data_IF_104408126320
#
_entry.id   IF_104408126320
#
_cell.length_a   1.000
_cell.length_b   1.000
_cell.length_c   1.000
_cell.angle_alpha   90.00
_cell.angle_beta   90.00
_cell.angle_gamma   90.00
#
_symmetry.space_group_name_H-M   'P 1'
#
loop_
_entity.id
_entity.type
_entity.pdbx_description
1 polymer ?
#
# COMPACT_ATOMS: atom_id res chain seq x y z
N UNK A 1 10.42 -4.79 0.63
CA UNK A 1 10.35 -4.90 -0.84
C UNK A 1 9.11 -4.45 -1.16
N UNK A 2 8.79 -3.98 -2.56
CA UNK A 2 7.62 -4.42 -2.81
C UNK A 2 6.93 -5.21 -3.22
N UNK A 3 7.44 -6.20 -3.54
CA UNK A 3 6.95 -8.10 -3.64
C UNK A 3 6.39 -8.32 -2.45
N UNK A 4 7.09 -8.07 -1.36
CA UNK A 4 6.52 -8.41 0.06
C UNK A 4 5.47 -7.99 0.34
N UNK A 5 5.02 -6.39 0.00
CA UNK A 5 3.96 -5.86 0.42
C UNK A 5 2.96 -6.34 -0.86
N UNK A 6 3.16 -6.59 -1.86
CA UNK A 6 2.12 -7.42 -2.71
C UNK A 6 1.69 -8.82 -2.63
N UNK A 7 2.55 -9.64 -1.70
CA UNK A 7 2.67 -10.88 -1.65
C UNK A 7 1.91 -11.15 -0.54
N UNK A 8 1.71 -10.08 0.58
CA UNK A 8 1.29 -9.75 1.72
C UNK A 8 -0.75 -9.58 1.48
N UNK A 9 -0.68 -8.64 0.84
CA UNK A 9 -2.19 -8.23 0.24
C UNK A 9 -3.03 -9.32 -0.21
N UNK A 10 -2.24 -10.17 -1.48
CA UNK A 10 -2.55 -11.49 -1.57
C UNK A 10 -3.29 -12.35 -0.59
N UNK A 11 -2.46 -12.13 0.63
CA UNK A 11 -2.90 -13.22 1.71
C UNK A 11 -3.97 -12.65 2.57
N UNK A 12 -4.02 -11.40 2.34
CA UNK A 12 -5.33 -10.75 3.66
C UNK A 12 -6.24 -10.53 2.59
N UNK A 13 -6.07 -10.27 1.25
CA UNK A 13 -6.96 -10.09 0.60
C UNK A 13 -7.46 -11.12 -0.69
N UNK A 14 -8.98 -11.85 -1.11
CA UNK A 14 -9.04 -12.61 -2.02
C UNK A 14 -8.92 -11.69 -2.79
N UNK A 15 -8.79 -11.29 -3.38
CA UNK A 15 -9.00 -10.45 -4.89
C UNK A 15 -8.85 -11.24 -6.01
N UNK A 16 -10.00 -10.70 -7.04
CA UNK A 16 -10.06 -11.15 -8.33
C UNK A 16 -9.26 -10.55 -8.96
N UNK A 17 -8.10 -11.77 -10.09
CA UNK A 17 -7.31 -11.54 -11.17
C UNK A 17 -8.33 -11.66 -12.93
N UNK A 18 -9.66 -11.76 -12.57
CA UNK A 18 -10.32 -11.75 -14.27
C UNK A 18 -10.37 -10.78 -14.46
N UNK A 19 -10.52 -10.38 -15.81
CA UNK A 19 -10.75 -8.94 -16.81
C UNK A 19 -12.44 -8.93 -16.85
N UNK A 20 -13.84 -9.83 -16.32
CA UNK A 20 -14.69 -10.05 -16.23
C UNK A 20 -15.80 -8.64 -15.97
N UNK A 21 -16.50 -8.16 -16.94
CA UNK A 21 -17.67 -7.41 -17.26
C UNK A 21 -18.63 -7.36 -16.10
N UNK A 22 -18.27 -6.60 -14.52
CA UNK A 22 -19.15 -7.66 -13.16
C UNK A 22 -20.61 -6.54 -13.10
N UNK A 23 -20.96 -6.15 -14.37
CA UNK A 23 -22.16 -5.42 -14.07
C UNK A 23 -23.06 -6.01 -13.03
N UNK A 24 -24.11 -5.10 -12.42
CA UNK A 24 -25.26 -5.86 -11.70
C UNK A 24 -25.94 -6.92 -12.42
N UNK A 25 -26.28 -6.15 -13.66
CA UNK A 25 -27.19 -7.50 -14.66
C UNK A 25 -26.26 -8.36 -14.83
N UNK A 26 -25.09 -8.56 -15.27
CA UNK A 26 -24.39 -9.91 -15.54
C UNK A 26 -24.44 -10.76 -14.60
N UNK A 27 -24.22 -10.36 -13.42
CA UNK A 27 -23.98 -11.21 -12.40
C UNK A 27 -25.71 -11.48 -11.84
N UNK A 28 -26.46 -10.81 -11.61
CA UNK A 28 -27.72 -11.09 -11.68
C UNK A 28 -28.75 -11.83 -12.49
N UNK A 29 -28.24 -12.09 -13.93
CA UNK A 29 -28.39 -12.89 -14.93
C UNK A 29 -27.26 -14.48 -15.24
N UNK A 30 -26.45 -14.49 -14.24
CA UNK A 30 -25.77 -15.68 -13.41
C UNK A 30 -24.92 -16.37 -15.01
N UNK A 31 -24.26 -14.85 -15.74
CA UNK A 31 -23.15 -15.12 -17.01
C UNK A 31 -22.09 -15.78 -16.74
N UNK A 32 -21.74 -16.08 -15.15
CA UNK A 32 -20.25 -16.80 -14.98
C UNK A 32 -20.45 -17.82 -13.98
N UNK A 33 -19.62 -18.71 -14.72
CA UNK A 33 -18.98 -19.84 -13.42
C UNK A 33 -18.00 -19.41 -12.84
N UNK A 34 -18.11 -20.09 -12.17
CA UNK A 34 -16.78 -20.13 -10.74
C UNK A 34 -15.64 -20.46 -11.54
N UNK A 35 -14.04 -19.86 -11.39
CA UNK A 35 -13.03 -20.38 -12.12
C UNK A 35 -12.01 -21.58 -10.85
N UNK A 36 -11.15 -21.42 -11.15
CA UNK A 36 -10.02 -22.16 -10.34
C UNK A 36 -9.48 -21.50 -9.23
N UNK A 37 -9.56 -19.50 -9.47
CA UNK A 37 -9.16 -18.95 -8.24
C UNK A 37 -10.30 -18.60 -7.28
N UNK A 38 -11.28 -19.19 -7.04
CA UNK A 38 -12.39 -18.90 -6.60
C UNK A 38 -12.24 -20.58 -5.25
N UNK A 39 -11.80 -21.65 -5.91
CA UNK A 39 -11.93 -22.98 -5.01
C UNK A 39 -10.78 -22.95 -4.23
N UNK A 40 -9.71 -22.46 -4.69
CA UNK A 40 -8.32 -22.25 -4.22
C UNK A 40 -7.82 -21.19 -3.37
N UNK A 41 -9.11 -20.15 -3.16
CA UNK A 41 -9.38 -19.33 -1.99
C UNK A 41 -9.16 -17.75 -2.30
N UNK A 42 -8.33 -17.87 -3.93
CA UNK A 42 -7.56 -16.61 -4.09
C UNK A 42 -8.62 -15.35 -4.11
N UNK A 43 -9.66 -15.97 -4.74
CA UNK A 43 -10.53 -15.06 -5.36
C UNK A 43 -12.15 -15.21 -4.12
N UNK A 44 -12.86 -14.10 -3.92
CA UNK A 44 -13.85 -14.24 -2.91
C UNK A 44 -15.41 -14.40 -3.58
N UNK A 45 -15.32 -14.20 -4.95
CA UNK A 45 -16.16 -15.12 -6.05
C UNK A 45 -17.10 -13.77 -6.56
N UNK A 46 -16.81 -12.56 -6.80
CA UNK A 46 -17.95 -11.21 -6.96
C UNK A 46 -18.69 -11.43 -8.37
N UNK A 47 -18.28 -12.11 -9.07
CA UNK A 47 -18.91 -12.83 -10.67
C UNK A 47 -19.95 -13.97 -10.05
N UNK A 48 -20.04 -14.25 -9.31
CA UNK A 48 -21.57 -15.08 -9.13
C UNK A 48 -22.05 -14.59 -7.47
N UNK A 49 -21.65 -13.20 -7.16
CA UNK A 49 -22.45 -12.36 -6.24
C UNK A 49 -21.92 -13.21 -4.62
N UNK A 50 -20.83 -14.23 -4.46
CA UNK A 50 -20.60 -14.38 -3.30
C UNK A 50 -19.59 -13.00 -2.26
N UNK A 51 -19.17 -12.28 -2.79
CA UNK A 51 -18.75 -10.99 -2.34
C UNK A 51 -19.19 -10.36 -3.74
N UNK A 52 -20.18 -9.51 -1.99
CA UNK A 52 -21.20 -7.76 -2.41
C UNK A 52 -19.52 -6.31 -3.05
N UNK A 53 -20.38 -5.97 -3.50
CA UNK A 53 -19.40 -4.58 -4.11
C UNK A 53 -18.75 -3.90 -2.91
N UNK A 54 -19.28 -3.60 -1.97
CA UNK A 54 -19.41 -2.79 -0.64
C UNK A 54 -18.20 -3.54 0.05
N UNK A 55 -18.44 -4.86 0.59
CA UNK A 55 -17.22 -5.64 1.19
C UNK A 55 -15.78 -5.52 -0.14
N UNK A 56 -15.84 -5.47 -1.40
CA UNK A 56 -15.07 -5.51 -2.63
C UNK A 56 -14.01 -4.18 -2.01
N UNK A 57 -15.42 -3.23 -1.85
CA UNK A 57 -14.62 -1.67 -2.23
C UNK A 57 -14.07 -1.40 -0.95
N UNK A 58 -14.56 -1.61 0.60
CA UNK A 58 -13.82 -1.52 1.43
C UNK A 58 -12.49 -2.72 1.43
N UNK A 59 -12.46 -3.55 0.94
CA UNK A 59 -11.06 -4.43 0.76
C UNK A 59 -9.86 -3.24 0.19
N UNK A 60 -10.63 -2.93 -1.25
CA UNK A 60 -9.56 -2.35 -2.05
C UNK A 60 -9.72 -0.85 -1.17
N UNK A 61 -10.24 -0.42 -0.53
CA UNK A 61 -9.73 1.36 0.15
C UNK A 61 -8.75 0.49 1.15
N UNK A 62 -9.17 -0.63 1.87
CA UNK A 62 -7.67 -1.07 3.21
C UNK A 62 -6.44 -1.28 2.57
N UNK A 63 -6.32 -1.85 1.40
CA UNK A 63 -5.44 -2.09 0.29
C UNK A 63 -4.45 -0.66 -0.08
N UNK A 64 -5.26 0.18 -0.06
CA UNK A 64 -4.60 1.39 -0.43
C UNK A 64 -4.16 1.91 0.31
N UNK A 65 -4.82 1.94 2.09
CA UNK A 65 -4.17 2.32 2.85
C UNK A 65 -2.40 1.86 3.25
N UNK A 66 -2.86 0.39 3.19
CA UNK A 66 -1.70 -0.54 3.33
C UNK A 66 -0.22 -0.38 2.18
N UNK A 67 -0.86 -0.25 0.90
CA UNK A 67 0.69 0.48 0.01
C UNK A 67 0.72 2.24 0.58
N UNK A 68 0.04 2.91 1.22
CA UNK A 68 0.49 4.32 1.48
C UNK A 68 1.60 4.03 2.76
N UNK A 69 1.07 3.06 3.16
CA UNK A 69 2.44 2.52 4.92
C UNK A 69 1.65 2.70 5.99
N UNK A 70 -0.04 2.90 5.72
CA UNK A 70 -0.35 3.29 7.08
C UNK A 70 -1.12 1.82 7.70
N UNK A 71 -0.49 0.57 7.89
CA UNK A 71 -0.39 -0.54 8.16
C UNK A 71 -0.60 -0.13 9.95
N UNK A 72 -0.47 0.55 10.99
CA UNK A 72 -0.92 0.58 12.06
C UNK A 72 -2.41 0.92 12.62
N UNK A 73 -2.93 1.65 11.50
CA UNK A 73 -4.62 1.64 11.41
C UNK A 73 -5.15 0.51 10.76
N UNK A 74 -5.07 0.10 10.34
CA UNK A 74 -5.59 -1.36 9.73
C UNK A 74 -5.03 -2.19 10.31
N UNK A 75 -4.15 -2.36 11.61
CA UNK A 75 -3.72 -3.17 12.30
C UNK A 75 -4.81 -3.15 13.68
N UNK A 76 -5.08 -1.75 13.79
CA UNK A 76 -5.83 -1.53 15.17
C UNK A 76 -7.22 -2.09 14.60
N UNK A 77 -7.44 -1.24 13.45
CA UNK A 77 -9.19 -1.89 13.10
C UNK A 77 -9.54 -3.61 12.97
N UNK A 78 -8.11 -4.13 12.61
CA UNK A 78 -8.51 -5.30 12.53
C UNK A 78 -8.90 -6.29 13.98
N UNK A 79 -7.57 -5.41 14.67
CA UNK A 79 -8.05 -6.25 16.49
C UNK A 79 -9.20 -5.83 17.00
N UNK A 80 -9.59 -4.66 16.90
CA UNK A 80 -11.08 -4.12 17.00
C UNK A 80 -12.09 -4.91 16.59
N UNK A 81 -12.19 -5.34 15.22
CA UNK A 81 -12.87 -6.27 14.64
C UNK A 81 -13.68 -7.74 15.59
N UNK A 82 -11.71 -8.24 15.32
CA UNK A 82 -11.38 -9.21 15.98
C UNK A 82 -12.17 -9.08 17.72
N UNK A 83 -12.05 -8.20 18.41
CA UNK A 83 -12.72 -8.16 19.64
C UNK A 83 -13.88 -8.23 19.71
N UNK A 84 -14.61 -7.20 18.73
CA UNK A 84 -15.97 -6.98 18.74
C UNK A 84 -16.96 -8.90 17.94
N UNK A 85 -16.41 -9.40 17.25
CA UNK A 85 -16.83 -10.66 16.92
C UNK A 85 -16.56 -12.09 18.05
N UNK A 86 -15.62 -11.48 18.67
CA UNK A 86 -15.28 -12.56 19.79
C UNK A 86 -16.44 -12.47 20.87
N UNK A 87 -17.09 -11.15 21.20
CA UNK A 87 -17.80 -10.86 22.32
C UNK A 87 -19.07 -10.91 21.74
N UNK A 88 -19.85 -11.46 20.14
CA UNK A 88 -20.41 -12.08 20.00
C UNK A 88 -20.55 -13.41 19.84
N UNK A 89 -19.55 -14.26 20.28
CA UNK A 89 -19.20 -15.38 20.47
C UNK A 89 -18.80 -16.27 18.74
N UNK A 90 -18.81 -15.28 17.80
CA UNK A 90 -18.47 -15.60 16.37
C UNK A 90 -16.97 -15.91 16.54
N UNK A 91 -16.82 -17.13 17.35
CA UNK A 91 -15.18 -17.39 17.21
C UNK A 91 -14.59 -17.79 15.61
N UNK A 92 -15.07 -18.77 14.91
CA UNK A 92 -14.78 -18.89 13.39
C UNK A 92 -14.32 -17.65 12.79
N UNK A 93 -15.29 -16.75 12.79
CA UNK A 93 -14.61 -15.36 12.29
C UNK A 93 -14.08 -14.61 12.80
N UNK A 94 -13.87 -14.12 14.27
CA UNK A 94 -12.60 -13.70 14.70
C UNK A 94 -11.33 -14.19 14.39
N UNK A 95 -11.38 -15.87 14.30
CA UNK A 95 -10.22 -16.39 14.07
C UNK A 95 -9.27 -16.21 12.56
N UNK A 96 -10.39 -15.87 11.41
CA UNK A 96 -10.07 -15.13 10.42
C UNK A 96 -9.48 -13.84 10.31
N UNK A 97 -10.03 -13.11 10.89
CA UNK A 97 -9.40 -11.62 11.13
C UNK A 97 -8.29 -11.64 12.36
N UNK A 98 -8.07 -12.59 13.14
CA UNK A 98 -6.47 -12.72 14.13
C UNK A 98 -5.72 -13.22 13.10
N UNK A 99 -5.92 -14.41 11.55
CA UNK A 99 -4.64 -14.33 11.20
C UNK A 99 -4.47 -13.67 10.18
N UNK A 100 -5.56 -12.83 9.72
CA UNK A 100 -5.06 -11.33 9.32
C UNK A 100 -4.65 -10.51 9.60
N UNK A 101 -4.48 -10.30 11.01
CA UNK A 101 -3.89 -9.07 12.08
C UNK A 101 -2.25 -9.47 12.55
N UNK A 102 -2.44 -11.15 12.41
CA UNK A 102 -1.31 -11.69 12.90
C UNK A 102 -0.34 -11.44 11.71
N UNK A 103 -0.84 -11.78 10.23
CA UNK A 103 0.14 -11.65 9.10
C UNK A 103 0.44 -10.03 8.71
N UNK A 104 -0.29 -9.20 9.39
CA UNK A 104 0.69 -7.36 8.99
C UNK A 104 0.70 -7.22 10.07
N UNK A 105 1.02 -8.06 11.26
CA UNK A 105 1.87 -7.69 12.33
C UNK A 105 3.27 -8.61 11.96
N UNK A 106 3.88 -9.57 11.60
CA UNK A 106 4.87 -9.84 11.45
C UNK A 106 5.25 -9.58 9.94
N UNK A 107 4.30 -9.10 9.61
CA UNK A 107 5.22 -7.59 8.39
C UNK A 107 6.00 -6.28 8.81
N UNK A 108 5.01 -5.92 9.61
CA UNK A 108 5.30 -4.93 10.24
C UNK A 108 6.98 -4.88 10.96
N UNK A 109 6.64 -5.91 11.67
CA UNK A 109 8.20 -5.92 12.25
C UNK A 109 9.48 -6.94 11.78
N UNK A 110 9.38 -7.11 10.53
CA UNK A 110 10.07 -7.33 9.72
C UNK A 110 10.76 -5.78 8.47
N UNK A 111 9.78 -4.54 8.52
CA UNK A 111 9.92 -4.06 8.26
C UNK A 111 10.99 -2.76 9.02
N UNK A 112 11.96 -2.48 8.44
CA UNK A 112 13.16 -1.61 9.15
C UNK A 112 12.95 -0.60 9.57
N UNK A 113 12.84 -0.95 10.97
CA UNK A 113 12.33 0.79 11.74
C UNK A 113 13.50 1.44 11.86
N UNK A 114 13.52 3.07 11.28
CA UNK A 114 14.34 3.40 10.84
C UNK A 114 14.61 4.71 12.14
N UNK A 115 13.60 5.05 12.71
CA UNK A 115 12.88 5.45 13.91
C UNK A 115 11.61 5.65 15.08
N UNK A 116 11.79 5.61 16.40
CA UNK A 116 10.46 5.84 16.87
C UNK A 116 9.87 6.71 17.11
N UNK A 117 11.08 7.91 16.63
CA UNK A 117 10.53 9.78 16.52
C UNK A 117 9.84 9.93 15.50
N UNK A 118 10.12 9.82 14.22
CA UNK A 118 10.05 10.35 13.01
C UNK A 118 8.58 9.20 12.55
N UNK A 119 7.45 10.62 12.56
CA UNK A 119 5.85 9.72 11.98
C UNK A 119 5.98 11.02 10.54
N UNK A 120 5.45 10.56 9.48
CA UNK A 120 5.22 10.68 8.20
C UNK A 120 5.84 12.22 8.03
N UNK A 121 7.32 11.53 7.37
CA UNK A 121 8.50 12.50 7.00
C UNK A 121 8.42 12.05 5.00
N UNK A 122 8.61 13.27 4.57
CA UNK A 122 9.32 12.46 3.08
C UNK A 122 10.50 13.77 3.70
N UNK A 123 11.87 12.67 3.12
CA UNK A 123 13.16 12.89 2.76
C UNK A 123 13.63 12.54 1.54
N UNK A 124 14.88 13.91 1.20
CA UNK A 124 15.14 13.58 -0.05
C UNK A 124 16.37 13.97 -0.20
N UNK A 125 17.30 13.14 -1.04
CA UNK A 125 18.39 13.80 -1.30
C UNK A 125 19.16 14.01 -2.75
N UNK A 126 19.93 14.70 -3.09
CA UNK A 126 20.23 14.78 -4.62
C UNK A 126 22.13 14.35 -4.52
N UNK A 127 22.41 13.65 -5.32
CA UNK A 127 23.65 13.62 -6.00
C UNK A 127 23.98 14.09 -7.62
N UNK A 128 24.93 14.46 -7.93
CA UNK A 128 24.91 14.71 -9.56
C UNK A 128 26.08 13.36 -10.17
N UNK A 129 25.60 13.41 -11.12
CA UNK A 129 26.38 12.26 -12.01
C UNK A 129 27.71 12.84 -12.21
N UNK A 130 28.95 12.40 -12.30
CA UNK A 130 30.42 12.28 -12.53
C UNK A 130 30.93 13.30 -13.87
N UNK A 131 29.83 13.57 -14.64
CA UNK A 131 30.33 14.57 -15.98
C UNK A 131 29.26 15.34 -15.26
N UNK A 132 28.13 16.16 -14.58
CA UNK A 132 27.52 16.66 -14.51
C UNK A 132 26.48 17.02 -15.35
N UNK A 133 26.30 15.72 -15.97
CA UNK A 133 25.25 16.01 -16.97
C UNK A 133 23.43 15.86 -16.45
N UNK A 134 23.71 14.33 -15.65
CA UNK A 134 22.62 14.25 -14.78
C UNK A 134 22.71 14.33 -13.59
N UNK A 135 20.98 14.18 -12.62
CA UNK A 135 21.58 14.31 -11.13
C UNK A 135 20.38 13.32 -10.87
N UNK A 136 20.83 12.59 -9.67
CA UNK A 136 19.86 11.75 -9.01
C UNK A 136 19.51 12.02 -7.70
N UNK A 137 18.15 12.23 -7.60
CA UNK A 137 17.42 12.70 -6.59
C UNK A 137 16.71 11.01 -5.93
N UNK A 138 16.97 11.24 -4.50
CA UNK A 138 16.39 9.75 -3.78
C UNK A 138 15.17 10.38 -2.98
N UNK A 139 14.38 9.97 -3.47
CA UNK A 139 12.74 9.85 -2.39
C UNK A 139 12.38 9.08 -1.28
N UNK A 140 12.47 9.39 -0.24
CA UNK A 140 11.97 8.24 1.04
C UNK A 140 10.43 8.97 1.72
N UNK A 141 10.00 7.90 1.97
CA UNK A 141 8.82 8.37 2.65
C UNK A 141 8.48 6.91 3.56
N UNK A 142 8.80 8.04 5.31
CA UNK A 142 8.59 7.37 6.28
C UNK A 142 7.65 7.40 6.94
N UNK A 143 6.86 6.28 7.25
CA UNK A 143 5.84 6.66 8.36
C UNK A 143 5.62 5.16 9.14
N UNK A 144 5.33 6.07 10.34
CA UNK A 144 5.04 5.37 11.84
C UNK A 144 7.12 4.64 12.03
N UNK A 145 7.63 5.65 11.66
CA UNK A 145 8.93 5.01 12.25
C UNK A 145 9.66 3.93 10.83
N UNK A 146 8.98 3.52 10.17
CA UNK A 146 9.56 2.70 8.67
C UNK A 146 9.52 3.61 7.50
N UNK A 147 10.48 3.14 6.61
CA UNK A 147 10.56 3.56 5.36
C UNK A 147 9.72 2.64 4.53
N UNK A 148 8.31 3.33 3.83
CA UNK A 148 7.57 2.54 2.77
C UNK A 148 7.70 3.05 2.11
N UNK A 149 8.13 3.90 1.18
CA UNK A 149 8.65 3.98 0.13
C UNK A 149 9.86 4.83 -0.29
N UNK A 150 11.15 4.23 -1.34
CA UNK A 150 11.89 4.65 -1.63
C UNK A 150 12.13 4.41 -2.63
N UNK A 151 12.26 5.82 -3.46
CA UNK A 151 12.53 5.30 -4.84
C UNK A 151 14.07 6.36 -5.60
N UNK A 152 14.52 6.33 -6.17
CA UNK A 152 15.79 7.04 -6.77
C UNK A 152 15.14 7.53 -8.31
N UNK A 153 15.47 8.90 -8.84
CA UNK A 153 15.39 9.42 -10.36
C UNK A 153 16.38 9.61 -10.78
N UNK A 154 16.24 9.84 -11.98
CA UNK A 154 17.36 10.28 -12.53
C UNK A 154 17.08 11.61 -13.62
N UNK A 155 17.37 12.84 -13.13
CA UNK A 155 17.12 14.02 -14.02
C UNK A 155 18.29 14.29 -14.75
N UNK A 156 17.85 14.85 -16.17
CA UNK A 156 18.91 15.02 -17.45
C UNK A 156 18.89 16.43 -17.09
N UNK A 157 20.22 17.28 -16.89
CA UNK A 157 20.41 18.45 -16.82
C UNK A 157 19.53 18.96 -18.73
N UNK A 158 19.30 20.21 -18.88
CA UNK A 158 18.69 20.79 -19.94
C UNK A 158 19.13 21.94 -20.02
N UNK A 159 19.56 22.55 -19.20
CA UNK A 159 19.78 23.95 -19.12
C UNK A 159 20.74 23.74 -17.64
N UNK A 160 21.59 24.29 -17.50
CA UNK A 160 22.85 24.47 -16.18
C UNK A 160 22.27 24.57 -15.04
N UNK A 161 21.19 24.00 -14.58
CA UNK A 161 20.15 23.97 -13.54
C UNK A 161 21.17 23.80 -12.19
N UNK A 162 20.51 24.19 -11.03
CA UNK A 162 21.58 24.06 -9.66
C UNK A 162 21.04 22.49 -9.26
N UNK A 163 21.69 22.34 -8.58
CA UNK A 163 21.30 20.88 -7.31
C UNK A 163 20.00 21.44 -6.69
N UNK A 164 19.89 22.59 -5.72
CA UNK A 164 18.76 23.22 -5.92
C UNK A 164 17.55 23.11 -6.52
N UNK A 165 17.58 23.48 -7.64
CA UNK A 165 16.40 24.05 -8.44
C UNK A 165 15.77 22.46 -8.86
N UNK A 166 16.91 21.41 -9.44
CA UNK A 166 16.53 20.07 -9.77
C UNK A 166 15.95 19.80 -8.21
N UNK A 167 16.30 19.92 -6.68
CA UNK A 167 15.46 19.58 -5.74
C UNK A 167 14.38 19.54 -6.06
N UNK A 168 14.39 21.06 -6.08
CA UNK A 168 12.94 21.67 -5.75
C UNK A 168 12.11 20.89 -6.52
N UNK A 169 12.01 21.32 -8.18
CA UNK A 169 11.41 20.46 -9.00
C UNK A 169 11.27 18.63 -8.43
N UNK A 170 12.42 18.33 -7.99
CA UNK A 170 12.05 16.77 -7.61
C UNK A 170 11.03 16.82 -6.47
N UNK A 171 11.12 17.51 -5.76
CA UNK A 171 10.44 17.39 -4.77
C UNK A 171 8.52 17.50 -4.95
N UNK A 172 8.53 18.68 -5.63
CA UNK A 172 7.09 19.00 -6.09
C UNK A 172 6.55 17.64 -7.32
N UNK A 173 7.43 17.18 -7.56
CA UNK A 173 6.93 16.14 -8.79
C UNK A 173 6.48 15.05 -7.87
N UNK A 174 7.21 14.59 -6.77
CA UNK A 174 6.78 13.50 -6.31
C UNK A 174 6.04 13.17 -5.30
N UNK A 175 5.94 14.38 -4.61
CA UNK A 175 4.85 14.61 -3.52
C UNK A 175 3.22 14.64 -4.08
N UNK A 176 3.67 15.77 -5.38
CA UNK A 176 2.28 15.47 -6.68
C UNK A 176 2.13 13.59 -6.94
N UNK A 177 2.91 13.21 -7.34
CA UNK A 177 2.37 11.99 -8.35
C UNK A 177 2.47 10.67 -6.85
N UNK A 178 3.23 10.94 -5.97
CA UNK A 178 2.48 9.98 -4.43
C UNK A 178 1.70 10.44 -3.76
N UNK A 179 1.31 11.69 -3.89
CA UNK A 179 0.42 12.00 -2.95
C UNK A 179 0.32 12.10 -1.81
N UNK A 180 1.47 12.11 -1.38
CA UNK A 180 2.54 12.49 -0.16
C UNK A 180 1.68 13.69 0.96
N UNK A 181 0.85 13.43 2.03
CA UNK A 181 0.69 14.07 3.14
C UNK A 181 1.64 14.93 3.93
N UNK A 182 2.67 14.61 3.89
CA UNK A 182 3.93 14.99 5.02
C UNK A 182 3.94 16.10 4.82
N UNK A 183 3.94 16.81 6.37
CA UNK A 183 4.01 18.14 6.75
C UNK A 183 5.61 18.72 7.22
N UNK A 184 6.72 17.51 7.65
CA UNK A 184 8.02 17.82 7.20
C UNK A 184 8.85 17.30 6.29
N UNK A 185 9.34 17.51 4.95
CA UNK A 185 10.47 17.43 4.82
C UNK A 185 11.73 17.71 5.15
N UNK A 186 12.98 16.65 4.94
CA UNK A 186 13.94 16.74 5.60
C UNK A 186 14.59 16.74 3.83
N UNK A 187 15.88 18.03 4.04
CA UNK A 187 16.96 17.72 2.58
C UNK A 187 18.43 18.25 3.06
N UNK A 188 19.10 17.91 1.72
CA UNK A 188 20.65 17.59 2.20
C UNK A 188 20.70 19.49 2.67
N UNK A 189 20.56 20.52 2.40
CA UNK A 189 21.27 21.85 2.60
C UNK A 189 19.44 23.03 2.97
#
# INVERSE_FOLDING_TARGET
SMYAVLDLIKHLYPLRTCNLNLSPENIRAGKFNVCLEYHIKNCAGPCIGKQNQEEYLKNIAEIKEILKGNTQEIERMLYQQMQELAAEMKFEEAQKIKEKYLLLENYRSKSEVVSNVLHNIDVFSIEEDTDEKSAFINYLHITNGAINQAFTFEYKKRLNETKEELLSLGIIEMRERYKSLSREIIVPF
#
